data_IF_061951889489
#
_entry.id   IF_061951889489
#
_cell.length_a   1.000
_cell.length_b   1.000
_cell.length_c   1.000
_cell.angle_alpha   90.00
_cell.angle_beta   90.00
_cell.angle_gamma   90.00
#
_symmetry.space_group_name_H-M   'P 1'
#
loop_
_entity.id
_entity.type
_entity.pdbx_description
1 polymer ?
#
# COMPACT_ATOMS: atom_id res chain seq x y z
N UNK A 1 -32.77 -0.13 -0.51
CA UNK A 1 -33.08 -1.66 -1.25
C UNK A 1 -33.73 -0.93 -2.82
N UNK A 2 -33.56 -0.66 -3.74
CA UNK A 2 -33.71 -0.41 -4.93
C UNK A 2 -34.76 -1.58 -5.31
N UNK A 3 -36.13 -1.27 -5.42
CA UNK A 3 -36.79 -2.11 -6.17
C UNK A 3 -37.23 -2.54 -7.41
N UNK A 4 -36.12 -2.15 -8.20
CA UNK A 4 -35.43 -2.32 -9.43
C UNK A 4 -34.50 -3.00 -9.60
N UNK A 5 -33.93 -3.36 -8.70
CA UNK A 5 -32.78 -4.62 -9.17
C UNK A 5 -33.64 -5.68 -9.51
N UNK A 6 -33.01 -6.47 -10.77
CA UNK A 6 -33.04 -7.31 -11.85
C UNK A 6 -32.65 -8.98 -10.92
N UNK A 7 -32.28 -8.68 -9.79
CA UNK A 7 -31.98 -9.68 -9.04
C UNK A 7 -32.72 -9.65 -7.97
N UNK A 8 -33.27 -10.73 -7.69
CA UNK A 8 -34.21 -10.83 -6.17
C UNK A 8 -33.12 -11.74 -5.52
N UNK A 9 -32.69 -10.48 -4.13
CA UNK A 9 -32.28 -11.02 -2.88
C UNK A 9 -32.95 -11.21 -1.56
N UNK A 10 -32.94 -12.12 -1.42
CA UNK A 10 -33.50 -12.42 0.16
C UNK A 10 -32.81 -11.52 1.00
N UNK A 11 -33.04 -10.22 1.59
CA UNK A 11 -31.92 -9.41 2.48
C UNK A 11 -32.78 -8.86 3.71
N UNK A 12 -34.04 -9.99 3.81
CA UNK A 12 -34.50 -9.76 5.22
C UNK A 12 -34.06 -10.58 6.26
N UNK A 13 -32.81 -11.67 6.62
CA UNK A 13 -32.35 -12.29 7.36
C UNK A 13 -32.29 -11.76 8.56
N UNK A 14 -32.52 -12.21 9.73
CA UNK A 14 -31.90 -12.16 10.64
C UNK A 14 -30.49 -11.95 10.91
N UNK A 15 -29.74 -11.20 11.40
CA UNK A 15 -28.29 -11.28 11.51
C UNK A 15 -27.77 -12.72 11.97
N UNK A 16 -28.30 -13.25 12.47
CA UNK A 16 -28.59 -14.91 13.42
C UNK A 16 -28.15 -15.79 12.33
N UNK A 17 -29.67 -16.00 11.67
CA UNK A 17 -29.33 -16.30 10.40
C UNK A 17 -28.54 -16.44 9.22
N UNK A 18 -28.00 -14.81 9.04
CA UNK A 18 -27.14 -14.74 7.99
C UNK A 18 -25.58 -14.86 8.37
N UNK A 19 -25.38 -15.17 9.83
CA UNK A 19 -24.17 -15.30 9.98
C UNK A 19 -23.57 -16.80 9.88
N UNK A 20 -25.15 -17.70 10.57
CA UNK A 20 -25.20 -19.29 10.24
C UNK A 20 -25.02 -19.50 8.38
N UNK A 21 -25.79 -18.78 7.93
CA UNK A 21 -25.72 -18.95 6.38
C UNK A 21 -24.36 -19.05 5.87
N UNK A 22 -23.73 -17.64 6.57
CA UNK A 22 -22.05 -17.57 6.55
C UNK A 22 -21.12 -18.93 6.50
N UNK A 23 -21.45 -19.08 7.70
CA UNK A 23 -20.28 -19.63 8.42
C UNK A 23 -20.32 -21.27 7.91
N UNK A 24 -21.03 -21.80 7.41
CA UNK A 24 -20.99 -22.97 6.74
C UNK A 24 -20.55 -22.90 5.41
N UNK A 25 -21.35 -21.92 4.50
CA UNK A 25 -20.35 -22.08 3.42
C UNK A 25 -18.41 -20.92 3.63
N UNK A 26 -18.29 -20.31 4.48
CA UNK A 26 -16.95 -20.27 4.66
C UNK A 26 -15.92 -21.44 5.41
N UNK A 27 -16.51 -22.24 5.86
CA UNK A 27 -16.22 -23.56 6.57
C UNK A 27 -15.79 -24.49 5.20
N UNK A 28 -16.34 -24.94 4.48
CA UNK A 28 -16.56 -25.29 3.15
C UNK A 28 -15.34 -24.48 2.41
N UNK A 29 -15.91 -23.30 2.32
CA UNK A 29 -14.42 -22.91 1.19
C UNK A 29 -13.08 -22.65 1.75
N UNK A 30 -13.13 -22.81 2.75
CA UNK A 30 -11.48 -23.30 3.63
C UNK A 30 -11.48 -24.20 3.48
N UNK A 31 -11.99 -25.46 3.06
CA UNK A 31 -11.48 -27.10 2.49
C UNK A 31 -10.95 -26.70 1.32
N UNK A 32 -11.47 -25.86 0.85
CA UNK A 32 -11.21 -25.59 -0.99
C UNK A 32 -9.96 -25.04 -1.50
N UNK A 33 -9.79 -24.05 -0.80
CA UNK A 33 -8.53 -23.47 -0.53
C UNK A 33 -7.10 -24.34 -0.41
N UNK A 34 -6.32 -23.99 -1.38
CA UNK A 34 -5.30 -24.16 -1.50
C UNK A 34 -4.05 -23.83 -0.47
N UNK A 35 -3.11 -24.55 0.03
CA UNK A 35 -2.43 -24.25 1.34
C UNK A 35 -1.93 -22.61 1.15
N UNK A 36 -1.63 -22.09 0.14
CA UNK A 36 -1.22 -21.08 -0.14
C UNK A 36 -2.03 -20.19 -0.86
N UNK A 37 -3.43 -20.25 -0.51
CA UNK A 37 -4.71 -20.13 -1.01
C UNK A 37 -5.28 -18.60 0.39
N UNK A 38 -5.70 -18.15 -1.22
CA UNK A 38 -6.42 -16.93 0.18
C UNK A 38 -7.71 -16.52 -0.38
N UNK A 39 -8.36 -16.18 0.49
CA UNK A 39 -10.15 -15.81 0.79
C UNK A 39 -10.79 -14.42 0.75
N UNK A 40 -11.36 -13.71 -0.03
CA UNK A 40 -11.90 -12.29 -0.11
C UNK A 40 -13.00 -12.03 -0.08
N UNK A 41 -13.86 -11.63 0.88
CA UNK A 41 -14.86 -11.77 1.59
C UNK A 41 -15.90 -10.04 1.19
N UNK A 42 -16.11 -9.71 0.69
CA UNK A 42 -16.75 -8.43 0.32
C UNK A 42 -18.14 -8.42 1.01
N UNK A 43 -18.57 -6.97 1.53
CA UNK A 43 -19.70 -7.14 2.35
C UNK A 43 -19.89 -5.68 2.88
N UNK A 44 -21.01 -5.36 3.35
CA UNK A 44 -21.62 -3.52 3.52
C UNK A 44 -21.51 -3.32 5.30
N UNK A 45 -20.87 -1.80 5.49
CA UNK A 45 -20.89 -1.81 6.73
C UNK A 45 -21.79 -2.32 7.68
N UNK A 46 -23.30 -2.45 7.80
CA UNK A 46 -23.55 -3.18 8.33
C UNK A 46 -23.55 -4.70 8.92
N UNK A 47 -22.59 -5.45 8.10
CA UNK A 47 -22.24 -7.24 8.11
C UNK A 47 -20.70 -7.02 8.87
N UNK A 48 -19.90 -6.33 8.17
CA UNK A 48 -18.14 -6.26 8.57
C UNK A 48 -17.76 -6.64 9.70
N UNK A 49 -18.52 -6.24 10.80
CA UNK A 49 -17.63 -6.30 12.19
C UNK A 49 -18.10 -7.76 12.38
N UNK A 50 -18.90 -8.09 12.17
CA UNK A 50 -20.11 -9.35 12.51
C UNK A 50 -19.22 -10.49 11.59
N UNK A 51 -19.37 -10.52 10.38
CA UNK A 51 -18.31 -11.02 9.38
C UNK A 51 -17.13 -10.87 10.06
N UNK A 52 -16.01 -10.37 10.35
CA UNK A 52 -14.88 -9.95 10.86
C UNK A 52 -14.56 -11.25 11.86
N UNK A 53 -15.76 -11.03 13.18
CA UNK A 53 -15.58 -12.27 13.92
C UNK A 53 -15.90 -13.37 13.53
N UNK A 54 -16.65 -13.34 12.88
CA UNK A 54 -16.80 -15.11 11.66
C UNK A 54 -15.66 -15.54 11.55
N UNK A 55 -14.86 -14.65 10.32
CA UNK A 55 -14.12 -15.35 9.68
C UNK A 55 -12.77 -15.44 10.67
N UNK A 56 -12.70 -14.79 11.88
CA UNK A 56 -11.56 -14.92 12.95
C UNK A 56 -11.72 -16.35 13.50
N UNK A 57 -13.16 -16.96 13.68
CA UNK A 57 -13.04 -18.12 14.30
C UNK A 57 -13.30 -19.47 13.46
N UNK A 58 -13.26 -19.26 11.94
CA UNK A 58 -12.94 -19.68 10.60
C UNK A 58 -11.58 -19.80 10.63
N UNK A 59 -11.04 -19.19 10.13
CA UNK A 59 -9.96 -19.36 9.60
C UNK A 59 -8.72 -18.99 10.75
N UNK A 60 -8.69 -18.54 11.90
CA UNK A 60 -7.86 -17.77 12.76
C UNK A 60 -7.34 -16.30 12.72
N UNK A 61 -7.45 -15.50 13.66
CA UNK A 61 -6.44 -14.26 13.61
C UNK A 61 -5.51 -14.21 13.05
N UNK A 62 -4.65 -14.67 13.25
CA UNK A 62 -3.58 -14.92 12.59
C UNK A 62 -2.88 -15.09 11.22
N UNK A 63 -4.27 -15.51 10.58
CA UNK A 63 -4.41 -15.81 8.95
C UNK A 63 -5.24 -14.64 8.59
N UNK A 64 -5.44 -13.43 9.06
CA UNK A 64 -6.44 -12.03 8.65
C UNK A 64 -5.14 -11.24 7.80
N UNK A 65 -5.22 -10.93 6.79
CA UNK A 65 -4.02 -10.20 6.05
C UNK A 65 -4.69 -8.64 6.22
N UNK A 66 -5.68 -8.57 6.16
CA UNK A 66 -6.24 -7.07 6.20
C UNK A 66 -7.80 -6.67 5.56
N UNK A 67 -8.05 -5.44 5.68
CA UNK A 67 -9.30 -4.98 5.40
C UNK A 67 -9.09 -3.79 4.06
N UNK A 68 -9.75 -3.79 3.17
CA UNK A 68 -9.78 -3.06 2.29
C UNK A 68 -10.77 -2.44 1.88
N UNK A 69 -11.08 -0.94 1.90
CA UNK A 69 -12.00 -0.35 1.63
C UNK A 69 -12.42 -0.16 0.13
N UNK A 70 -13.30 -0.51 -0.34
CA UNK A 70 -14.30 -0.26 -1.90
C UNK A 70 -14.98 0.51 -2.18
N UNK A 71 -14.64 1.92 -2.61
CA UNK A 71 -15.31 2.97 -2.74
C UNK A 71 -16.58 2.60 -3.50
N UNK A 72 -17.81 3.05 -3.48
CA UNK A 72 -18.71 2.57 -4.21
C UNK A 72 -19.72 3.25 -4.81
N UNK A 73 -19.27 4.79 -4.44
CA UNK A 73 -20.21 5.99 -4.86
C UNK A 73 -19.25 7.20 -4.99
N UNK A 74 -18.80 8.11 -6.21
CA UNK A 74 -18.29 9.83 -6.37
C UNK A 74 -18.88 10.61 -6.13
N UNK A 75 -20.53 10.23 -4.70
CA UNK A 75 -21.33 11.63 -4.95
C UNK A 75 -21.95 11.79 -3.35
N UNK A 76 -22.07 13.18 -3.47
CA UNK A 76 -22.96 12.89 -2.08
C UNK A 76 -24.03 12.61 -2.49
N UNK A 77 -24.53 11.42 -1.41
CA UNK A 77 -26.02 11.40 -1.32
C UNK A 77 -26.88 12.41 -0.09
N UNK A 78 -27.70 12.59 -0.64
CA UNK A 78 -29.07 13.28 0.52
C UNK A 78 -29.10 12.41 1.85
N UNK A 79 -28.89 12.01 2.68
CA UNK A 79 -28.83 11.01 4.07
C UNK A 79 -29.28 12.18 4.92
N UNK A 80 -30.43 12.45 5.63
CA UNK A 80 -30.71 13.03 6.64
C UNK A 80 -30.50 12.35 7.70
N UNK A 81 -29.62 13.23 8.63
CA UNK A 81 -29.17 12.63 10.04
C UNK A 81 -28.08 12.06 10.30
N UNK A 82 -27.48 11.22 8.80
CA UNK A 82 -26.44 10.24 8.91
C UNK A 82 -25.01 10.76 8.14
N UNK A 83 -24.01 10.00 8.59
CA UNK A 83 -22.81 10.04 7.45
C UNK A 83 -23.02 9.14 6.42
N UNK A 84 -22.68 9.82 5.04
CA UNK A 84 -22.91 8.85 4.03
C UNK A 84 -21.93 7.42 3.67
N UNK A 85 -22.38 6.57 3.33
CA UNK A 85 -21.83 5.25 3.34
C UNK A 85 -20.82 5.27 1.93
N UNK A 86 -20.16 5.47 1.67
CA UNK A 86 -19.22 5.83 0.54
C UNK A 86 -18.36 4.67 0.05
N UNK A 87 -18.27 3.46 1.00
CA UNK A 87 -17.57 2.10 1.17
C UNK A 87 -18.36 1.11 1.67
N UNK A 88 -17.94 0.05 0.87
CA UNK A 88 -17.64 -1.29 1.37
C UNK A 88 -16.33 -1.70 1.58
N UNK A 89 -16.47 -3.02 2.60
CA UNK A 89 -15.65 -3.24 2.91
C UNK A 89 -14.95 -5.16 2.31
N UNK A 90 -13.56 -5.06 2.13
CA UNK A 90 -13.42 -6.54 1.49
C UNK A 90 -12.64 -7.02 2.80
N UNK A 91 -13.08 -8.13 3.43
CA UNK A 91 -12.22 -9.38 4.55
C UNK A 91 -10.88 -10.06 3.47
N UNK A 92 -9.97 -9.75 4.24
CA UNK A 92 -8.88 -11.25 3.66
C UNK A 92 -8.01 -11.40 4.66
N UNK A 93 -8.29 -13.22 3.90
CA UNK A 93 -7.71 -14.21 5.38
C UNK A 93 -7.01 -14.81 4.13
N UNK A 94 -6.01 -15.62 4.59
CA UNK A 94 -5.51 -16.46 4.05
C UNK A 94 -5.15 -18.40 4.46
N UNK A 95 -5.07 -19.47 3.51
CA UNK A 95 -4.88 -20.32 4.82
C UNK A 95 -3.77 -21.24 5.20
N UNK A 96 -2.82 -20.25 4.56
CA UNK A 96 -0.98 -20.81 4.94
C UNK A 96 -0.91 -20.46 6.46
N UNK A 97 -0.04 -20.73 6.36
CA UNK A 97 0.96 -20.07 7.79
C UNK A 97 1.37 -18.31 7.39
N UNK A 98 1.70 -18.20 6.22
CA UNK A 98 2.11 -16.84 6.06
C UNK A 98 1.76 -15.68 5.16
N UNK A 99 1.34 -14.30 5.03
CA UNK A 99 0.77 -13.60 4.52
C UNK A 99 1.17 -13.12 2.90
N UNK A 100 2.71 -13.60 2.91
CA UNK A 100 3.50 -13.91 1.73
C UNK A 100 2.69 -14.53 0.49
N UNK A 101 1.80 -15.14 0.48
CA UNK A 101 0.62 -15.60 -0.46
C UNK A 101 -0.06 -14.39 -0.71
N UNK A 102 0.20 -13.50 -0.52
CA UNK A 102 -0.45 -12.18 -1.07
C UNK A 102 0.76 -11.19 -1.06
N UNK A 103 1.28 -11.77 -2.33
CA UNK A 103 2.85 -10.84 -3.10
C UNK A 103 1.84 -9.80 -3.54
N UNK A 104 2.06 -8.22 -2.92
CA UNK A 104 2.38 -7.05 -3.93
C UNK A 104 2.86 -7.46 -5.26
N UNK A 105 2.21 -6.22 -6.48
CA UNK A 105 3.61 -6.14 -7.48
C UNK A 105 4.37 -5.62 -6.78
N UNK A 106 5.51 -6.16 -7.35
CA UNK A 106 7.08 -5.42 -7.28
C UNK A 106 6.97 -4.85 -8.68
N UNK A 107 6.87 -2.98 -7.81
CA UNK A 107 7.31 -2.18 -9.15
C UNK A 107 8.90 -2.47 -9.34
N UNK A 108 9.23 -2.58 -10.71
CA UNK A 108 10.81 -2.34 -11.17
C UNK A 108 11.08 -1.34 -11.07
N UNK A 109 12.12 -1.21 -10.34
CA UNK A 109 13.01 0.47 -9.71
C UNK A 109 13.79 -0.03 -10.61
N UNK A 110 13.61 1.24 -11.20
CA UNK A 110 15.25 2.57 -11.55
C UNK A 110 16.32 2.73 -11.49
N UNK A 111 17.47 1.75 -11.60
CA UNK A 111 18.50 2.28 -10.65
C UNK A 111 19.37 2.84 -12.11
N UNK A 112 20.52 3.58 -11.63
CA UNK A 112 21.23 4.32 -11.99
C UNK A 112 22.28 3.66 -11.18
N UNK A 113 23.95 3.60 -12.38
CA UNK A 113 25.01 3.74 -12.23
C UNK A 113 25.99 5.00 -12.25
N UNK A 114 26.77 5.55 -11.20
CA UNK A 114 27.72 6.84 -11.60
C UNK A 114 29.00 6.90 -11.55
N UNK A 115 29.65 7.08 -11.69
CA UNK A 115 31.08 7.08 -11.76
C UNK A 115 32.04 6.71 -10.83
N UNK A 116 31.20 7.63 -9.75
CA UNK A 116 32.06 7.52 -7.98
C UNK A 116 31.34 6.18 -7.09
N UNK A 117 30.50 5.52 -7.72
CA UNK A 117 29.82 3.99 -7.39
C UNK A 117 29.64 3.05 -8.39
N UNK A 118 31.04 3.12 -9.10
CA UNK A 118 31.10 2.07 -10.19
C UNK A 118 30.98 0.21 -9.54
N UNK A 119 30.18 0.08 -10.70
CA UNK A 119 29.43 -1.34 -10.02
C UNK A 119 28.54 -1.39 -8.72
N UNK A 120 27.99 -0.77 -8.14
CA UNK A 120 27.04 -0.36 -7.51
C UNK A 120 25.56 0.56 -7.99
N UNK A 121 25.05 -0.02 -8.65
CA UNK A 121 23.95 0.99 -9.22
C UNK A 121 22.83 1.53 -7.87
N UNK A 122 22.47 2.84 -8.08
CA UNK A 122 21.70 3.27 -6.79
C UNK A 122 20.39 3.76 -7.67
N UNK A 123 19.27 4.56 -6.55
CA UNK A 123 18.22 5.64 -6.68
C UNK A 123 18.18 6.31 -5.97
N UNK A 124 17.47 7.15 -6.84
CA UNK A 124 17.07 8.66 -5.40
C UNK A 124 16.06 8.50 -4.85
N UNK A 125 15.83 8.76 -3.62
CA UNK A 125 14.97 8.77 -2.65
C UNK A 125 14.70 10.40 -1.89
N UNK A 126 13.52 10.35 -1.72
CA UNK A 126 13.53 12.08 -0.54
C UNK A 126 14.48 11.84 0.26
N UNK A 127 15.05 13.05 0.69
CA UNK A 127 16.10 13.41 1.84
C UNK A 127 14.59 13.61 2.76
N UNK A 128 13.73 14.07 2.52
CA UNK A 128 13.12 15.22 3.41
C UNK A 128 11.95 14.55 4.20
N UNK A 129 11.14 15.13 5.26
CA UNK A 129 10.03 14.34 6.05
C UNK A 129 9.07 15.55 6.22
N UNK A 130 8.02 15.23 6.11
CA UNK A 130 6.31 16.06 6.20
C UNK A 130 6.29 16.43 7.81
N UNK A 131 7.59 16.92 8.41
CA UNK A 131 7.30 17.40 9.95
C UNK A 131 7.91 18.83 9.55
N UNK A 132 8.10 19.83 10.62
CA UNK A 132 7.87 20.60 11.28
C UNK A 132 9.07 21.14 11.96
N UNK A 133 9.84 22.29 11.83
CA UNK A 133 11.07 22.76 12.50
C UNK A 133 10.73 22.69 14.27
N UNK A 134 9.36 22.65 14.56
CA UNK A 134 8.76 22.64 15.81
C UNK A 134 8.90 21.17 16.18
N UNK A 135 8.76 19.99 15.08
CA UNK A 135 8.87 18.43 15.89
C UNK A 135 10.43 18.02 15.89
N UNK A 136 11.06 18.83 14.60
CA UNK A 136 12.17 18.03 14.51
C UNK A 136 13.50 19.03 14.16
N UNK A 137 13.59 19.95 15.38
CA UNK A 137 14.84 21.37 15.43
C UNK A 137 15.88 20.87 14.73
N UNK A 138 16.61 19.57 15.13
CA UNK A 138 17.76 19.26 14.87
C UNK A 138 17.91 18.53 13.76
N UNK A 139 16.62 18.70 12.59
CA UNK A 139 16.77 18.53 11.34
C UNK A 139 16.35 19.78 10.32
N UNK A 140 16.61 20.41 10.85
CA UNK A 140 16.15 22.23 9.93
C UNK A 140 17.56 22.63 10.41
N UNK A 141 18.54 22.23 9.56
CA UNK A 141 19.52 22.68 9.46
C UNK A 141 20.00 23.10 7.56
N UNK A 142 20.99 24.01 7.57
CA UNK A 142 21.21 24.48 5.64
C UNK A 142 22.18 23.28 5.44
N UNK A 143 22.27 22.76 4.58
CA UNK A 143 23.25 21.86 4.01
C UNK A 143 24.13 22.21 3.33
N UNK A 144 25.43 21.82 3.51
CA UNK A 144 26.58 22.15 2.84
C UNK A 144 26.62 20.75 1.79
N UNK A 145 26.88 21.18 0.15
CA UNK A 145 28.04 20.10 -0.61
C UNK A 145 29.38 20.32 -0.12
N UNK A 146 29.81 19.39 0.30
CA UNK A 146 31.46 19.03 0.75
C UNK A 146 32.28 19.15 -0.49
N UNK A 147 31.68 18.95 -1.43
CA UNK A 147 32.85 19.26 -2.66
C UNK A 147 32.26 20.11 -3.92
N UNK A 148 31.79 21.13 -3.37
CA UNK A 148 31.16 22.14 -4.34
C UNK A 148 31.24 23.60 -3.54
N UNK A 149 30.58 23.62 -2.08
CA UNK A 149 30.79 24.16 -0.82
C UNK A 149 29.11 25.12 -1.36
N UNK A 150 28.40 24.84 -2.35
CA UNK A 150 26.67 24.53 -2.68
C UNK A 150 26.26 24.48 -1.23
N UNK A 151 25.15 25.69 -0.98
CA UNK A 151 24.76 25.37 -0.28
C UNK A 151 23.14 24.89 -0.33
N UNK A 152 22.38 24.18 0.61
CA UNK A 152 21.04 23.64 0.46
C UNK A 152 19.92 24.14 1.57
N UNK A 153 19.56 25.09 2.10
CA UNK A 153 18.11 25.20 3.01
C UNK A 153 17.51 24.37 2.79
N UNK A 154 16.84 23.89 3.62
CA UNK A 154 15.58 23.21 4.21
C UNK A 154 14.44 23.99 3.85
N UNK A 155 13.68 23.44 3.25
CA UNK A 155 12.22 24.11 3.37
C UNK A 155 11.11 24.41 4.45
N UNK A 156 10.86 25.09 4.71
CA UNK A 156 10.36 25.34 5.85
C UNK A 156 9.53 24.94 6.31
N UNK A 157 8.63 24.68 5.35
CA UNK A 157 7.28 23.19 5.81
C UNK A 157 7.71 21.83 5.67
N UNK A 158 8.92 21.49 6.00
CA UNK A 158 9.40 20.26 6.04
C UNK A 158 10.82 20.55 6.69
N UNK A 159 11.38 19.05 7.28
CA UNK A 159 12.68 18.87 7.87
C UNK A 159 13.59 18.12 7.09
N UNK A 160 15.17 17.88 7.16
CA UNK A 160 15.71 16.22 6.61
C UNK A 160 14.92 15.57 7.58
N UNK A 161 15.62 14.01 6.50
CA UNK A 161 14.95 13.00 7.15
C UNK A 161 16.54 12.28 8.81
N UNK A 162 17.24 13.44 7.95
CA UNK A 162 18.47 13.30 9.28
C UNK A 162 19.06 14.43 9.97
N UNK A 163 20.13 15.00 11.23
CA UNK A 163 20.13 15.60 12.20
C UNK A 163 21.38 16.13 11.15
N UNK A 164 21.64 17.23 11.85
CA UNK A 164 23.34 17.49 11.46
C UNK A 164 24.30 16.93 11.74
N UNK A 165 24.00 16.28 12.89
CA UNK A 165 24.86 15.08 13.79
C UNK A 165 25.16 14.12 12.94
N UNK A 166 24.15 13.74 12.57
CA UNK A 166 24.23 12.35 11.36
C UNK A 166 25.07 12.69 9.74
N UNK A 167 24.70 13.39 9.75
CA UNK A 167 25.30 14.39 8.33
C UNK A 167 26.74 13.70 7.57
N UNK A 168 27.37 13.79 8.10
CA UNK A 168 29.27 13.04 7.73
C UNK A 168 28.82 12.13 7.75
N UNK A 169 28.63 11.21 8.48
CA UNK A 169 28.58 9.70 8.47
C UNK A 169 27.39 8.85 7.01
N UNK A 170 26.17 9.64 7.02
CA UNK A 170 25.36 9.48 6.53
C UNK A 170 26.05 9.73 4.60
N UNK A 171 26.70 11.08 4.55
CA UNK A 171 28.17 11.39 3.48
C UNK A 171 29.11 10.49 2.86
N UNK A 172 29.44 10.26 4.11
CA UNK A 172 30.67 9.20 4.09
C UNK A 172 30.40 7.70 3.49
N UNK A 173 29.66 7.37 4.03
CA UNK A 173 28.48 6.23 3.45
C UNK A 173 27.96 6.06 2.33
N UNK A 174 28.10 7.37 1.55
CA UNK A 174 27.32 7.46 0.12
C UNK A 174 25.91 7.62 0.40
N UNK A 175 25.33 7.24 1.26
CA UNK A 175 24.50 7.25 1.52
C UNK A 175 23.44 9.16 1.08
N UNK A 176 24.14 10.26 0.74
CA UNK A 176 23.77 11.13 0.54
C UNK A 176 24.05 12.14 -0.63
N UNK A 177 23.35 12.52 -1.63
CA UNK A 177 23.68 12.98 -2.93
C UNK A 177 23.50 14.25 -3.28
N UNK A 178 24.22 15.08 -3.89
CA UNK A 178 24.09 16.59 -4.33
C UNK A 178 23.49 16.55 -6.09
N UNK A 179 22.71 17.17 -5.94
CA UNK A 179 22.32 17.74 -7.78
C UNK A 179 23.67 18.48 -8.29
N UNK A 180 24.64 19.08 -8.03
CA UNK A 180 25.46 19.26 -8.55
C UNK A 180 26.74 18.70 -8.26
N UNK A 181 26.91 17.38 -7.69
CA UNK A 181 27.42 16.41 -7.85
C UNK A 181 27.82 16.18 -9.66
N UNK A 182 26.60 16.09 -10.14
CA UNK A 182 26.67 14.98 -11.79
C UNK A 182 26.00 16.18 -12.44
N UNK A 183 26.47 16.10 -13.62
CA UNK A 183 25.87 17.11 -14.97
C UNK A 183 24.70 17.27 -15.39
N UNK A 184 23.87 16.40 -15.33
CA UNK A 184 23.19 15.32 -16.30
C UNK A 184 21.30 15.11 -14.84
N UNK A 185 21.83 15.41 -13.68
CA UNK A 185 20.77 15.17 -12.05
C UNK A 185 19.48 16.38 -12.58
N UNK A 186 18.52 15.57 -13.12
CA UNK A 186 17.64 16.51 -12.41
C UNK A 186 17.46 17.03 -10.97
N UNK A 187 17.09 17.85 -10.62
CA UNK A 187 16.94 18.07 -9.33
C UNK A 187 17.13 19.23 -8.46
N UNK A 188 16.94 19.84 -7.96
CA UNK A 188 17.60 21.34 -7.18
C UNK A 188 17.82 20.93 -5.55
N UNK A 189 17.55 20.02 -5.11
CA UNK A 189 17.65 19.63 -3.96
C UNK A 189 18.64 17.85 -3.57
N UNK A 190 19.12 18.22 -2.23
CA UNK A 190 20.33 17.05 -1.72
C UNK A 190 19.25 15.60 -1.74
N UNK A 191 19.60 14.31 -2.00
CA UNK A 191 18.47 13.77 -2.38
C UNK A 191 19.18 11.96 -1.47
N UNK A 192 18.79 11.45 -0.77
CA UNK A 192 19.08 9.82 -0.12
C UNK A 192 19.49 9.29 -1.38
N UNK A 193 20.74 8.28 -1.34
CA UNK A 193 20.77 7.45 -2.63
C UNK A 193 20.62 6.50 -1.29
N UNK A 194 19.79 5.17 -2.83
CA UNK A 194 19.66 3.93 -2.01
C UNK A 194 20.19 2.68 -3.02
N UNK A 195 21.20 1.73 -2.43
CA UNK A 195 22.05 1.35 -3.15
C UNK A 195 21.15 -0.36 -3.61
N UNK A 196 21.00 -0.86 -4.94
CA UNK A 196 20.76 -1.48 -5.37
C UNK A 196 20.26 -3.10 -4.48
N UNK A 197 21.84 -3.35 -3.81
CA UNK A 197 22.39 -4.20 -3.16
C UNK A 197 21.38 -4.08 -1.60
N UNK A 198 20.96 -3.06 -0.84
CA UNK A 198 20.72 -2.64 0.43
C UNK A 198 19.14 -2.52 -0.48
N UNK A 199 18.69 -2.52 -1.17
CA UNK A 199 17.23 -2.39 -1.31
C UNK A 199 16.60 -4.01 -1.46
N UNK A 200 17.44 -4.54 -2.21
CA UNK A 200 17.42 -6.33 -2.45
C UNK A 200 17.22 -6.81 -0.79
N UNK A 201 18.79 -6.62 -0.44
CA UNK A 201 19.08 -7.07 0.97
C UNK A 201 17.38 -6.92 2.06
N UNK A 202 16.82 -5.88 1.80
CA UNK A 202 15.44 -5.61 2.73
C UNK A 202 13.93 -6.21 2.04
N UNK A 203 14.41 -6.80 0.74
CA UNK A 203 12.89 -7.53 0.52
C UNK A 203 11.93 -6.52 0.33
N UNK A 204 12.14 -5.25 0.74
CA UNK A 204 11.04 -4.59 0.54
C UNK A 204 10.18 -4.27 -0.91
N UNK A 205 9.00 -5.29 -1.03
CA UNK A 205 8.22 -5.22 -1.93
C UNK A 205 7.55 -3.58 -1.82
N UNK A 206 7.36 -3.31 -2.99
CA UNK A 206 6.97 -1.66 -3.22
C UNK A 206 5.41 -2.24 -3.01
N UNK A 207 4.86 -2.06 -2.10
CA UNK A 207 3.29 -2.38 -2.07
C UNK A 207 2.76 -0.99 -2.63
N UNK A 208 1.80 -1.48 -3.32
CA UNK A 208 1.03 -1.00 -4.05
C UNK A 208 -0.62 -1.07 -3.10
N UNK A 209 -0.56 0.60 -3.32
CA UNK A 209 -2.17 1.18 -2.55
C UNK A 209 -3.05 0.24 -2.61
N UNK A 210 -3.90 -0.46 -1.55
CA UNK A 210 -5.23 -1.25 -1.51
C UNK A 210 -6.31 -0.77 -2.49
N UNK A 211 -6.19 0.13 -2.74
CA UNK A 211 -6.73 0.83 -3.98
C UNK A 211 -6.31 0.08 -5.74
N UNK A 212 -5.40 0.80 -5.61
CA UNK A 212 -4.15 0.34 -6.73
C UNK A 212 -4.32 -1.32 -6.82
N UNK A 213 -4.03 -2.35 -6.10
CA UNK A 213 -4.36 -3.35 -5.97
C UNK A 213 -5.68 -4.32 -6.34
N UNK A 214 -6.75 -3.02 -5.63
CA UNK A 214 -7.63 -3.49 -5.70
C UNK A 214 -8.31 -3.57 -7.43
N UNK A 215 -7.91 -2.36 -7.84
CA UNK A 215 -8.24 -1.90 -9.37
C UNK A 215 -7.51 -3.06 -10.42
N UNK A 216 -5.88 -3.51 -9.94
CA UNK A 216 -5.39 -4.20 -11.18
C UNK A 216 -6.15 -5.79 -10.59
N UNK A 217 -6.45 -6.51 -10.00
CA UNK A 217 -7.08 -7.01 -9.44
C UNK A 217 -8.72 -7.49 -10.16
N UNK A 218 -9.17 -6.03 -9.59
CA UNK A 218 -10.79 -6.23 -11.12
C UNK A 218 -10.43 -6.20 -12.22
N UNK A 219 -9.05 -5.43 -12.71
CA UNK A 219 -8.88 -5.75 -14.22
C UNK A 219 -8.59 -6.66 -14.94
N UNK A 220 -7.64 -7.52 -14.07
CA UNK A 220 -7.03 -8.66 -14.59
C UNK A 220 -8.39 -9.73 -14.26
N UNK A 221 -9.36 -9.88 -13.45
CA UNK A 221 -10.48 -10.84 -13.71
C UNK A 221 -11.35 -10.23 -14.71
N UNK A 222 -11.31 -9.13 -15.20
CA UNK A 222 -12.20 -9.13 -16.18
C UNK A 222 -11.85 -8.78 -17.54
N UNK A 223 -10.26 -9.03 -17.46
CA UNK A 223 -9.52 -9.76 -18.75
C UNK A 223 -9.86 -10.92 -18.52
N UNK A 224 -9.54 -11.74 -18.16
CA UNK A 224 -9.73 -13.41 -17.45
C UNK A 224 -11.10 -13.49 -17.63
N UNK A 225 -12.11 -12.58 -17.42
CA UNK A 225 -13.55 -12.86 -17.64
C UNK A 225 -14.23 -12.64 -19.11
N UNK A 226 -13.40 -11.93 -20.20
CA UNK A 226 -13.14 -11.77 -21.42
C UNK A 226 -13.69 -13.31 -22.21
N UNK A 227 -14.89 -13.71 -22.65
CA UNK A 227 -15.48 -14.75 -22.95
C UNK A 227 -14.76 -15.57 -23.98
N UNK A 228 -14.78 -16.90 -24.23
CA UNK A 228 -14.09 -17.87 -25.06
C UNK A 228 -14.83 -17.59 -26.64
N UNK A 229 -15.85 -16.26 -26.51
CA UNK A 229 -16.32 -16.25 -27.68
C UNK A 229 -15.75 -14.16 -28.28
N UNK A 230 -14.74 -13.83 -27.58
CA UNK A 230 -14.02 -12.54 -28.16
C UNK A 230 -15.12 -11.26 -27.85
N UNK A 231 -16.18 -11.48 -27.51
CA UNK A 231 -16.92 -10.38 -27.59
C UNK A 231 -16.93 -9.68 -26.49
N UNK A 232 -17.24 -7.94 -26.06
CA UNK A 232 -17.00 -7.25 -25.15
C UNK A 232 -18.49 -7.56 -24.33
#
# INVERSE_FOLDING_TARGET
KNTGDAFQYNSNFKLSTWLVFLKNRLEIAKEFLCDDGSIWVHTGEDGMHYLKVLMDSIFGKEKFVGTLPRKTRDGKSDVPFNFSQDFDWILVYTKGKDSDSIVGRQIERKYIETPDFPGRPWRKADLTKQTTIQERPNSNFTMVNPRTGKTYPVNPKRSWAITQETFDEYYQNGGIGFPDDYENMSGERPFRRIFKDEDDAKQKATYVSSTELLKQFISDLLVNCKNKDGNE
#
